data_IF_500599734356
#
_entry.id   IF_500599734356
#
_cell.length_a   1.000
_cell.length_b   1.000
_cell.length_c   1.000
_cell.angle_alpha   90.00
_cell.angle_beta   90.00
_cell.angle_gamma   90.00
#
_symmetry.space_group_name_H-M   'P 1'
#
loop_
_entity.id
_entity.type
_entity.pdbx_description
1 polymer ?
#
# COMPACT_ATOMS: atom_id res chain seq x y z
N UNK A 1 -10.96 1.13 -12.34
CA UNK A 1 -9.72 1.84 -12.92
C UNK A 1 -8.54 1.65 -11.42
N UNK A 2 -7.42 1.58 -11.62
CA UNK A 2 -6.60 1.03 -10.78
C UNK A 2 -5.85 2.17 -10.02
N UNK A 3 -5.83 2.42 -8.97
CA UNK A 3 -5.07 3.57 -8.29
C UNK A 3 -3.48 3.85 -9.28
N UNK A 4 -3.38 4.94 -9.29
CA UNK A 4 -2.24 5.32 -9.66
C UNK A 4 -1.43 6.30 -8.56
N UNK A 5 -0.74 5.51 -7.95
CA UNK A 5 0.16 6.82 -6.92
C UNK A 5 0.76 8.06 -7.52
N UNK A 6 1.38 7.76 -8.31
CA UNK A 6 1.92 8.70 -8.57
C UNK A 6 1.19 9.89 -9.49
N UNK A 7 -0.51 9.80 -10.03
CA UNK A 7 -1.18 10.72 -10.26
C UNK A 7 -1.82 11.63 -8.91
N UNK A 8 -1.74 10.63 -8.11
CA UNK A 8 -2.63 11.16 -6.94
C UNK A 8 -1.51 11.85 -6.05
N UNK A 9 0.00 11.88 -5.99
CA UNK A 9 1.26 12.68 -5.50
C UNK A 9 0.89 14.06 -6.28
N UNK A 10 0.58 14.41 -7.46
CA UNK A 10 0.93 15.68 -8.28
C UNK A 10 -0.36 15.63 -8.10
N UNK A 11 -1.43 15.48 -7.87
CA UNK A 11 -2.70 16.11 -7.68
C UNK A 11 -2.57 16.75 -5.88
N UNK A 12 -2.46 15.90 -5.16
CA UNK A 12 -2.93 16.13 -3.54
C UNK A 12 -1.67 16.34 -2.88
N UNK A 13 -0.36 16.38 -3.44
CA UNK A 13 0.98 16.24 -2.79
C UNK A 13 2.36 17.02 -3.75
N UNK A 14 1.45 18.22 -4.43
CA UNK A 14 2.84 18.31 -5.52
C UNK A 14 3.91 19.13 -5.12
N UNK A 15 4.00 19.16 -4.11
CA UNK A 15 5.63 19.76 -2.94
C UNK A 15 6.46 18.58 -2.91
N UNK A 16 5.83 17.67 -2.70
CA UNK A 16 6.43 16.38 -2.01
C UNK A 16 7.50 15.81 -3.16
N UNK A 17 8.89 15.77 -2.63
CA UNK A 17 9.47 15.33 -3.89
C UNK A 17 10.02 13.52 -3.22
N UNK A 18 9.81 12.79 -4.56
CA UNK A 18 10.35 11.49 -4.41
C UNK A 18 11.48 10.83 -4.58
N UNK A 19 12.43 10.31 -4.56
CA UNK A 19 13.66 9.96 -5.16
C UNK A 19 13.77 8.51 -4.91
N UNK A 20 13.40 8.06 -6.07
CA UNK A 20 13.22 5.93 -6.76
C UNK A 20 15.06 5.56 -6.70
N UNK A 21 15.92 6.32 -6.51
CA UNK A 21 16.91 6.07 -6.62
C UNK A 21 18.21 5.47 -5.34
N UNK A 22 17.23 5.73 -4.08
CA UNK A 22 17.59 5.84 -2.99
C UNK A 22 18.74 4.89 -2.61
N UNK A 23 19.67 4.95 -1.92
CA UNK A 23 20.47 3.49 -1.64
C UNK A 23 20.43 4.20 0.07
N UNK A 24 19.21 2.88 0.38
CA UNK A 24 19.00 2.38 2.02
C UNK A 24 19.60 1.39 2.08
N UNK A 25 19.28 1.04 3.36
CA UNK A 25 19.89 -0.01 4.42
C UNK A 25 19.07 -1.20 3.95
N UNK A 26 19.65 -2.27 4.02
CA UNK A 26 19.37 -3.37 3.84
C UNK A 26 17.93 -3.55 4.86
N UNK A 27 16.76 -4.22 3.78
CA UNK A 27 15.57 -4.52 3.99
C UNK A 27 14.72 -3.17 4.36
N UNK A 28 15.41 -2.08 4.21
CA UNK A 28 14.45 -0.87 4.24
C UNK A 28 14.30 -0.52 2.99
N UNK A 29 13.20 -0.52 2.89
CA UNK A 29 12.12 -0.24 1.11
C UNK A 29 11.93 1.18 0.88
N UNK A 30 11.53 1.75 1.74
CA UNK A 30 10.77 3.72 1.73
C UNK A 30 11.35 4.22 3.01
N UNK A 31 11.32 5.67 2.82
CA UNK A 31 11.13 6.42 4.27
C UNK A 31 11.16 7.70 3.63
N UNK A 32 10.00 8.27 4.48
CA UNK A 32 9.87 9.65 4.67
C UNK A 32 10.21 10.91 5.81
N UNK A 33 10.75 11.37 4.69
CA UNK A 33 11.70 12.64 5.69
C UNK A 33 11.15 13.66 6.09
N UNK A 34 10.78 14.37 6.65
CA UNK A 34 9.96 15.65 7.36
C UNK A 34 10.37 16.56 6.65
N UNK A 35 11.41 16.61 5.88
CA UNK A 35 11.45 17.72 4.75
C UNK A 35 10.45 18.13 3.33
N UNK A 36 10.14 16.86 3.53
CA UNK A 36 9.15 17.20 2.39
C UNK A 36 9.51 16.21 1.40
N UNK A 37 10.43 14.83 1.41
CA UNK A 37 11.12 14.34 0.51
C UNK A 37 10.74 12.59 1.38
N UNK A 38 10.27 11.81 -0.04
CA UNK A 38 10.21 10.48 0.13
C UNK A 38 11.23 10.18 -0.59
N UNK A 39 12.19 8.67 -0.02
CA UNK A 39 13.13 8.13 -0.50
C UNK A 39 12.41 6.52 -0.61
N UNK A 40 12.96 6.18 -1.98
CA UNK A 40 12.26 4.11 -2.36
C UNK A 40 14.18 3.68 -2.35
N UNK A 41 14.00 2.77 -2.35
CA UNK A 41 15.40 1.79 -2.43
C UNK A 41 15.19 1.82 -4.23
N UNK A 42 16.25 1.65 -4.57
CA UNK A 42 16.93 1.82 -5.91
C UNK A 42 16.71 0.19 -6.43
N UNK A 43 16.35 -0.96 -5.30
CA UNK A 43 16.10 -2.23 -5.65
C UNK A 43 15.13 -2.84 -5.62
N UNK A 44 14.08 -1.90 -5.76
CA UNK A 44 12.72 -2.50 -5.96
C UNK A 44 11.85 -1.88 -7.28
N UNK A 45 10.87 -3.60 -7.30
CA UNK A 45 10.77 -3.80 -8.42
C UNK A 45 9.26 -2.81 -8.62
N UNK A 46 8.81 -2.74 -9.97
CA UNK A 46 7.48 -1.69 -10.48
C UNK A 46 6.29 -1.70 -8.86
N UNK A 47 5.82 -3.20 -9.15
CA UNK A 47 4.71 -3.38 -8.04
C UNK A 47 5.06 -3.25 -6.71
N UNK A 48 6.51 -3.49 -5.91
CA UNK A 48 7.25 -2.74 -4.64
C UNK A 48 7.49 -1.43 -4.30
N UNK A 49 7.74 -0.66 -5.90
CA UNK A 49 7.56 0.77 -5.99
C UNK A 49 6.19 1.51 -5.89
N UNK A 50 5.20 1.05 -6.31
CA UNK A 50 3.70 1.05 -6.38
C UNK A 50 3.00 0.81 -4.71
N UNK A 51 3.69 0.41 -4.34
CA UNK A 51 2.89 -0.15 -2.97
C UNK A 51 4.11 1.01 -1.99
N UNK A 52 5.25 1.13 -2.03
CA UNK A 52 6.00 1.53 -0.98
C UNK A 52 5.83 3.09 -0.89
N UNK A 53 5.68 4.12 -2.30
CA UNK A 53 5.14 4.98 -2.25
C UNK A 53 3.80 5.08 -1.89
N UNK A 54 3.00 4.25 -2.52
CA UNK A 54 1.82 4.52 -1.24
C UNK A 54 1.83 4.42 0.29
N UNK A 55 2.29 3.08 0.70
CA UNK A 55 2.43 3.39 2.14
C UNK A 55 3.15 4.82 2.89
N UNK A 56 4.16 5.29 2.08
CA UNK A 56 4.69 6.84 2.96
C UNK A 56 3.70 7.60 2.07
N UNK A 57 2.94 7.91 1.13
CA UNK A 57 2.36 8.48 1.14
C UNK A 57 1.18 8.86 2.24
N UNK A 58 0.65 7.99 2.65
CA UNK A 58 -0.45 7.54 4.02
C UNK A 58 0.63 8.02 4.90
N UNK A 59 1.58 7.73 5.31
CA UNK A 59 2.84 8.32 6.61
C UNK A 59 2.47 9.97 6.13
N UNK A 60 2.87 10.87 5.12
CA UNK A 60 2.99 11.85 4.90
C UNK A 60 1.24 12.45 5.29
N UNK A 61 0.51 12.04 5.19
CA UNK A 61 -0.90 12.56 5.19
C UNK A 61 -1.52 12.14 6.98
N UNK A 62 -0.82 11.36 7.26
CA UNK A 62 -1.56 11.37 9.06
C UNK A 62 -0.05 12.04 9.56
N UNK A 63 1.03 12.14 9.59
CA UNK A 63 1.48 12.97 10.28
C UNK A 63 3.17 12.46 10.60
N UNK A 64 3.96 12.45 11.35
CA UNK A 64 4.81 12.02 11.93
C UNK A 64 4.89 10.47 12.93
N UNK A 65 5.43 9.33 13.02
CA UNK A 65 5.13 8.35 13.76
C UNK A 65 5.69 8.81 15.39
N UNK A 66 4.72 8.12 16.42
CA UNK A 66 5.41 8.44 17.66
C UNK A 66 6.67 7.63 17.64
N UNK A 67 7.30 8.29 19.04
CA UNK A 67 8.17 7.44 19.31
C UNK A 67 7.98 6.02 20.04
N UNK A 68 6.84 5.73 20.90
CA UNK A 68 6.27 5.19 21.73
C UNK A 68 6.24 4.07 20.73
N UNK A 69 7.02 2.67 21.27
CA UNK A 69 7.01 1.29 20.04
C UNK A 69 5.45 1.15 19.85
N UNK A 70 4.45 0.79 21.04
CA UNK A 70 3.44 0.31 21.00
C UNK A 70 2.47 1.10 20.18
N UNK A 71 2.27 2.80 19.66
CA UNK A 71 2.01 3.51 19.33
C UNK A 71 2.56 3.18 17.60
N UNK A 72 3.61 3.27 17.90
CA UNK A 72 4.44 3.40 16.12
C UNK A 72 3.91 1.82 15.57
N UNK A 73 4.04 0.66 16.03
CA UNK A 73 3.25 -0.13 15.48
C UNK A 73 1.71 -0.40 15.16
N UNK A 74 1.06 0.49 15.81
CA UNK A 74 -0.34 0.65 15.52
C UNK A 74 -0.71 1.63 15.01
N UNK A 75 0.26 2.70 14.59
CA UNK A 75 0.05 3.94 13.54
C UNK A 75 0.67 3.35 12.10
N UNK A 76 1.22 2.01 12.13
CA UNK A 76 2.01 1.26 10.96
C UNK A 76 0.92 0.30 10.15
N UNK A 77 0.35 -0.63 11.37
CA UNK A 77 -0.84 -1.29 10.71
C UNK A 77 -1.76 -0.54 10.21
N UNK A 78 -2.64 0.91 10.58
CA UNK A 78 -3.17 1.84 10.52
C UNK A 78 -2.71 1.93 8.68
N UNK A 79 -1.52 2.37 8.27
CA UNK A 79 -1.26 2.99 7.28
C UNK A 79 -0.90 1.88 6.52
N UNK A 80 -1.08 0.66 6.49
CA UNK A 80 -1.39 -0.74 5.94
C UNK A 80 -2.53 -0.81 5.70
N UNK A 81 -2.79 -0.75 6.39
CA UNK A 81 -4.51 -1.20 6.06
C UNK A 81 -5.06 0.05 4.99
N UNK A 82 -5.00 1.37 5.15
CA UNK A 82 -5.16 2.46 4.37
C UNK A 82 -4.44 2.02 3.04
N UNK A 83 -3.13 2.10 2.60
CA UNK A 83 -2.49 1.68 1.54
C UNK A 83 -3.09 0.54 0.92
N UNK A 84 -3.03 -0.52 1.18
CA UNK A 84 -3.72 -1.74 0.39
C UNK A 84 -4.86 -1.64 0.36
N UNK A 85 -6.09 -0.44 1.06
CA UNK A 85 -7.32 -0.43 0.39
C UNK A 85 -7.32 0.39 -0.46
N UNK A 86 -6.80 1.42 -0.72
CA UNK A 86 -6.59 2.42 -2.01
C UNK A 86 -5.66 1.40 -2.84
N UNK A 87 -4.71 0.75 -3.07
CA UNK A 87 -4.17 -0.25 -3.77
C UNK A 87 -4.79 -1.03 -4.44
N UNK A 88 -5.78 -2.15 -3.86
CA UNK A 88 -7.13 -2.95 -4.18
C UNK A 88 -7.93 -2.78 -3.67
N UNK A 89 -9.03 -2.83 -4.54
CA UNK A 89 -10.57 -2.09 -4.47
C UNK A 89 -11.12 -3.62 -4.16
N UNK A 90 -12.21 -3.69 -3.34
CA UNK A 90 -12.97 -4.63 -3.49
C UNK A 90 -13.18 -5.78 -4.65
N UNK A 91 -13.70 -4.46 -5.11
CA UNK A 91 -14.22 -5.31 -6.50
C UNK A 91 -12.57 -6.02 -7.54
N UNK A 92 -11.82 -5.46 -7.12
CA UNK A 92 -10.23 -5.71 -8.31
C UNK A 92 -10.13 -7.20 -7.20
N UNK A 93 -10.35 -7.15 -5.97
CA UNK A 93 -9.94 -8.03 -5.23
C UNK A 93 -11.02 -9.70 -5.21
N UNK A 94 -12.16 -8.87 -5.36
CA UNK A 94 -13.28 -10.21 -5.83
C UNK A 94 -12.73 -10.56 -7.38
N UNK A 95 -12.51 -9.85 -8.35
CA UNK A 95 -11.93 -10.27 -9.52
C UNK A 95 -10.50 -10.79 -9.76
N UNK A 96 -9.96 -10.97 -8.77
CA UNK A 96 -8.34 -11.40 -8.62
C UNK A 96 -8.70 -12.86 -8.12
N UNK A 97 -9.62 -12.95 -7.18
CA UNK A 97 -10.05 -14.12 -5.99
C UNK A 97 -10.81 -15.35 -7.41
N UNK A 98 -11.61 -14.82 -8.23
CA UNK A 98 -12.36 -15.61 -9.54
C UNK A 98 -11.88 -16.48 -10.36
N UNK A 99 -10.79 -14.75 -10.78
CA UNK A 99 -9.75 -15.55 -11.80
C UNK A 99 -8.65 -16.51 -11.37
N UNK A 100 -8.02 -16.17 -9.98
CA UNK A 100 -6.92 -17.34 -9.54
C UNK A 100 -7.79 -18.08 -8.93
N UNK A 101 -9.36 -19.03 -9.09
CA UNK A 101 -9.51 -19.81 -8.30
C UNK A 101 -9.54 -20.03 -7.10
N UNK A 102 -9.65 -18.99 -6.25
CA UNK A 102 -9.69 -18.38 -4.96
C UNK A 102 -8.56 -18.03 -4.47
N UNK A 103 -7.22 -18.34 -4.98
CA UNK A 103 -6.10 -17.85 -4.70
C UNK A 103 -5.84 -16.33 -5.45
N UNK A 104 -6.29 -15.14 -4.96
CA UNK A 104 -6.01 -13.73 -5.88
C UNK A 104 -4.74 -13.72 -5.98
N UNK A 105 -3.94 -13.21 -7.43
CA UNK A 105 -2.61 -13.16 -7.63
C UNK A 105 -2.14 -11.59 -7.50
N UNK A 106 -0.73 -11.62 -7.20
CA UNK A 106 -0.08 -10.44 -6.66
C UNK A 106 -0.04 -9.69 -8.21
N UNK A 107 0.73 -10.22 -8.58
CA UNK A 107 0.88 -10.51 -10.16
C UNK A 107 -0.40 -9.45 -10.77
N UNK A 108 -1.32 -9.88 -10.61
CA UNK A 108 -2.72 -9.60 -11.43
C UNK A 108 -3.10 -8.07 -10.62
N UNK A 109 -2.77 -7.73 -9.62
CA UNK A 109 -3.44 -6.37 -8.60
C UNK A 109 -1.97 -5.78 -8.42
N UNK A 110 -0.90 -6.40 -9.22
CA UNK A 110 0.03 -5.26 -9.53
C UNK A 110 0.47 -5.15 -7.74
N UNK A 111 0.73 -5.55 -6.67
CA UNK A 111 0.78 -5.27 -5.77
C UNK A 111 1.92 -6.53 -4.99
N UNK A 112 2.83 -6.00 -4.02
CA UNK A 112 3.64 -7.11 -3.10
C UNK A 112 2.53 -8.15 -2.59
N UNK A 113 3.58 -8.80 -2.01
CA UNK A 113 2.50 -9.82 -1.11
C UNK A 113 2.18 -9.15 0.02
N UNK A 114 3.19 -8.29 0.95
CA UNK A 114 2.73 -7.92 2.15
C UNK A 114 1.66 -6.75 1.94
N UNK A 115 1.26 -6.46 1.08
CA UNK A 115 0.05 -5.50 0.44
C UNK A 115 -1.10 -6.15 0.89
N UNK A 116 -1.03 -7.74 -0.54
CA UNK A 116 -2.38 -8.35 -0.34
C UNK A 116 -2.83 -9.16 1.11
N UNK A 117 -1.61 -9.09 1.54
CA UNK A 117 -1.84 -9.92 2.93
C UNK A 117 -2.52 -8.82 3.94
N UNK A 118 -2.30 -7.58 3.99
CA UNK A 118 -2.91 -6.32 4.92
C UNK A 118 -4.24 -6.38 4.67
N UNK A 119 -4.45 -6.62 3.00
CA UNK A 119 -5.72 -6.01 2.49
C UNK A 119 -6.63 -7.38 3.02
N UNK A 120 -6.33 -8.28 2.79
CA UNK A 120 -6.90 -9.74 3.57
C UNK A 120 -7.49 -9.81 4.52
N UNK A 121 -6.49 -9.07 5.54
CA UNK A 121 -6.27 -9.07 6.69
C UNK A 121 -7.05 -8.49 7.29
N UNK A 122 -7.22 -7.10 6.65
CA UNK A 122 -8.68 -6.32 7.36
C UNK A 122 -9.74 -6.18 6.62
N UNK A 123 -9.75 -7.25 5.20
CA UNK A 123 -11.25 -7.34 5.09
C UNK A 123 -12.68 -7.59 6.85
N UNK A 124 -13.66 -6.26 6.30
CA UNK A 124 -14.57 -5.99 7.08
C UNK A 124 -16.07 -7.46 6.86
N UNK A 125 -16.75 -7.99 8.05
CA UNK A 125 -17.65 -9.06 7.89
C UNK A 125 -18.26 -8.34 6.37
N UNK A 126 -19.00 -6.82 6.67
CA UNK A 126 -19.58 -7.05 5.18
C UNK A 126 -19.16 -7.16 3.89
N UNK A 127 -17.66 -6.68 3.91
CA UNK A 127 -16.57 -7.08 2.74
C UNK A 127 -16.63 -8.49 2.19
N UNK A 128 -16.71 -9.47 3.86
CA UNK A 128 -16.76 -10.98 3.51
C UNK A 128 -17.79 -11.66 3.15
N UNK A 129 -18.85 -10.41 3.13
CA UNK A 129 -19.97 -11.52 2.85
C UNK A 129 -20.01 -11.20 1.68
N UNK A 130 -19.82 -9.87 1.14
CA UNK A 130 -19.73 -9.24 -0.38
C UNK A 130 -18.93 -10.07 -1.56
N UNK A 131 -17.65 -10.87 -0.80
CA UNK A 131 -17.00 -11.56 -1.74
C UNK A 131 -17.83 -12.90 -1.85
N UNK A 132 -18.37 -13.76 -0.27
CA UNK A 132 -19.32 -15.16 -0.71
C UNK A 132 -20.23 -14.81 -1.84
N UNK A 133 -21.27 -13.91 -1.53
CA UNK A 133 -22.35 -13.91 -2.35
C UNK A 133 -21.32 -13.63 -4.15
N UNK A 134 -20.53 -12.70 -4.27
CA UNK A 134 -20.13 -12.52 -5.46
C UNK A 134 -19.94 -13.84 -5.96
N UNK A 135 -19.17 -14.75 -5.12
CA UNK A 135 -18.47 -16.25 -5.47
C UNK A 135 -19.49 -17.49 -5.97
N UNK A 136 -20.13 -17.01 -5.06
CA UNK A 136 -21.36 -18.06 -4.93
C UNK A 136 -21.73 -18.49 -6.02
#
# INVERSE_FOLDING_TARGET
>A
MRFNPWRHLNTAHPDLHVDCRADLLPGRMGVWLTTGEVALSRLLGQAERRCTITHETVHVERGPVSADPRLAAREEATVDEIAARRLITLTELIDAIRWGQGNPDCEELWVDLPTLQARVRTLTDAERAQISEALA
#
